data_IF_110323229331
#
_entry.id   IF_110323229331
#
_cell.length_a   1.000
_cell.length_b   1.000
_cell.length_c   1.000
_cell.angle_alpha   90.00
_cell.angle_beta   90.00
_cell.angle_gamma   90.00
#
_symmetry.space_group_name_H-M   'P 1'
#
loop_
_entity.id
_entity.type
_entity.pdbx_description
1 polymer ?
#
# COMPACT_ATOMS: atom_id res chain seq x y z
N UNK A 1 24.04 -6.69 3.21
CA UNK A 1 23.65 -5.19 2.58
C UNK A 1 22.05 -4.25 3.38
N UNK A 2 22.22 -3.15 3.48
CA UNK A 2 21.23 -2.35 4.45
C UNK A 2 19.99 -2.09 2.87
N UNK A 3 18.96 -2.29 3.34
CA UNK A 3 18.05 -1.71 2.18
C UNK A 3 17.60 -0.55 2.10
N UNK A 4 17.54 0.20 0.87
CA UNK A 4 17.19 1.83 1.11
C UNK A 4 15.58 1.77 1.35
N UNK A 5 15.58 2.78 2.02
CA UNK A 5 14.00 2.87 2.23
C UNK A 5 13.87 4.23 0.85
N UNK A 6 13.30 4.13 0.24
CA UNK A 6 12.72 4.98 -1.22
C UNK A 6 11.58 5.77 -0.84
N UNK A 7 10.21 5.89 0.45
CA UNK A 7 9.08 6.33 0.77
C UNK A 7 8.69 5.59 2.21
N UNK A 8 7.91 6.84 3.18
CA UNK A 8 7.15 5.95 4.22
C UNK A 8 5.95 6.70 4.23
N UNK A 9 5.23 6.15 4.78
CA UNK A 9 3.74 7.16 5.40
C UNK A 9 3.74 6.59 6.89
N UNK A 10 3.09 7.57 7.44
CA UNK A 10 2.63 7.11 8.85
C UNK A 10 0.78 7.13 8.80
N UNK A 11 0.61 6.00 8.97
CA UNK A 11 -1.12 5.58 9.48
C UNK A 11 -1.31 5.83 10.92
N UNK A 12 -2.78 5.68 11.00
CA UNK A 12 -3.25 5.55 12.55
C UNK A 12 -4.05 4.24 12.54
N UNK A 13 -4.20 3.95 13.44
CA UNK A 13 -5.07 2.56 13.39
C UNK A 13 -5.35 2.28 14.68
N UNK A 14 -7.13 2.29 14.41
CA UNK A 14 -7.65 2.32 15.69
C UNK A 14 -8.59 2.94 15.49
N UNK A 15 -9.62 3.21 17.10
CA UNK A 15 -10.62 4.32 16.88
C UNK A 15 -10.96 4.98 18.26
N UNK A 16 -11.45 5.97 18.62
CA UNK A 16 -11.45 6.87 19.60
C UNK A 16 -10.68 7.43 20.40
N UNK A 17 -10.01 7.12 21.84
CA UNK A 17 -8.87 6.92 22.10
C UNK A 17 -7.80 6.02 22.78
N UNK A 18 -7.99 4.81 21.47
CA UNK A 18 -6.97 3.83 21.35
C UNK A 18 -6.51 3.79 19.71
N UNK A 19 -6.06 4.49 19.36
CA UNK A 19 -5.55 5.25 18.27
C UNK A 19 -3.70 5.23 18.56
N UNK A 20 -3.42 4.03 17.13
CA UNK A 20 -1.96 3.39 17.85
C UNK A 20 -1.35 4.30 16.05
N UNK A 21 0.11 4.46 16.03
CA UNK A 21 0.82 4.99 14.77
C UNK A 21 1.18 3.30 14.07
N UNK A 22 1.15 3.39 13.04
CA UNK A 22 1.42 2.45 12.01
C UNK A 22 2.29 3.05 11.30
N UNK A 23 3.42 2.26 10.65
CA UNK A 23 4.46 2.87 9.59
C UNK A 23 4.96 1.96 8.64
N UNK A 24 4.37 2.65 7.19
CA UNK A 24 4.20 1.97 6.04
C UNK A 24 5.93 2.37 5.68
N UNK A 25 6.91 1.52 5.18
CA UNK A 25 7.69 1.99 4.58
C UNK A 25 8.22 0.87 3.16
N UNK A 26 8.76 1.33 1.95
CA UNK A 26 8.94 0.58 0.82
C UNK A 26 10.39 0.34 0.50
N UNK A 27 10.40 -0.10 0.06
CA UNK A 27 12.49 -0.27 -0.14
C UNK A 27 12.34 -0.23 -1.53
N UNK A 28 13.96 0.51 -1.69
CA UNK A 28 14.11 0.61 -3.24
C UNK A 28 14.10 -0.95 -4.01
N UNK A 29 13.21 -1.14 -5.27
CA UNK A 29 13.39 -2.42 -5.74
C UNK A 29 14.55 -2.78 -6.49
N UNK A 30 14.52 -3.95 -6.44
CA UNK A 30 15.86 -4.85 -6.55
C UNK A 30 15.77 -5.91 -7.90
N UNK A 31 16.69 -5.91 -8.82
CA UNK A 31 16.91 -6.42 -9.83
C UNK A 31 17.45 -8.55 -9.27
N UNK A 32 16.26 -9.09 -9.66
CA UNK A 32 16.62 -10.32 -9.64
C UNK A 32 17.32 -11.72 -10.54
N UNK A 33 17.15 -12.95 -10.27
CA UNK A 33 17.94 -13.43 -11.37
C UNK A 33 17.07 -13.59 -12.92
N UNK A 34 15.39 -13.56 -12.72
CA UNK A 34 14.51 -13.68 -13.51
C UNK A 34 13.14 -12.32 -13.14
N UNK A 35 13.19 -11.90 -12.09
CA UNK A 35 12.06 -10.67 -12.21
C UNK A 35 12.87 -9.66 -10.99
N UNK A 36 12.45 -8.61 -10.87
CA UNK A 36 12.57 -7.79 -9.46
C UNK A 36 11.68 -8.42 -8.72
N UNK A 37 11.83 -7.37 -7.18
CA UNK A 37 11.29 -7.76 -5.90
C UNK A 37 11.36 -6.56 -5.49
N UNK A 38 10.48 -5.76 -4.93
CA UNK A 38 10.11 -4.36 -4.09
C UNK A 38 9.47 -5.32 -2.41
N UNK A 39 10.06 -5.02 -1.54
CA UNK A 39 9.85 -4.91 -0.44
C UNK A 39 9.41 -3.59 0.34
N UNK A 40 7.59 -4.40 1.22
CA UNK A 40 7.15 -3.10 2.08
C UNK A 40 7.39 -3.74 3.49
N UNK A 41 7.63 -2.76 4.77
CA UNK A 41 7.09 -2.83 5.92
C UNK A 41 6.44 -2.56 6.43
N UNK A 42 5.87 -2.84 7.35
CA UNK A 42 4.50 -2.25 8.18
C UNK A 42 4.59 -2.59 9.54
N UNK A 43 5.27 -1.26 10.10
CA UNK A 43 5.96 -1.44 11.30
C UNK A 43 4.68 -0.62 13.09
N UNK A 44 4.53 -1.45 13.79
CA UNK A 44 3.74 -1.02 14.86
C UNK A 44 4.58 -0.20 15.72
N UNK A 45 3.97 0.43 16.60
CA UNK A 45 4.72 1.13 17.53
C UNK A 45 5.20 0.25 18.57
N UNK A 46 5.00 -1.05 18.84
CA UNK A 46 5.21 -1.75 19.83
C UNK A 46 6.22 -2.78 19.17
N UNK A 47 6.51 -2.44 18.21
CA UNK A 47 7.66 -3.31 17.18
C UNK A 47 7.66 -4.16 16.34
N UNK A 48 6.30 -4.90 16.28
CA UNK A 48 5.82 -5.73 15.52
C UNK A 48 5.80 -5.28 14.29
N UNK A 49 6.53 -6.15 13.34
CA UNK A 49 6.24 -6.06 11.77
C UNK A 49 5.78 -6.84 10.97
N UNK A 50 5.27 -6.54 9.95
CA UNK A 50 4.85 -7.41 8.49
C UNK A 50 5.74 -6.48 7.74
N UNK A 51 6.42 -7.85 6.86
CA UNK A 51 7.25 -7.91 5.59
C UNK A 51 7.09 -8.59 4.48
N UNK A 52 6.86 -8.20 3.26
CA UNK A 52 6.71 -8.69 2.36
C UNK A 52 7.95 -8.57 1.15
N UNK A 53 8.32 -9.55 0.49
CA UNK A 53 8.41 -9.21 -1.13
C UNK A 53 7.68 -9.47 -2.12
N UNK A 54 7.47 -8.49 -2.54
CA UNK A 54 6.84 -8.41 -3.82
C UNK A 54 7.09 -8.31 -5.56
N UNK A 55 7.27 -9.34 -6.04
CA UNK A 55 7.70 -9.17 -7.67
C UNK A 55 6.96 -8.42 -8.73
N UNK A 56 8.04 -8.07 -9.61
CA UNK A 56 7.21 -7.57 -11.02
C UNK A 56 8.08 -7.86 -12.01
N UNK A 57 8.28 -7.46 -13.26
CA UNK A 57 8.62 -7.97 -14.32
C UNK A 57 9.31 -6.84 -14.76
N UNK A 58 9.28 -5.73 -13.64
CA UNK A 58 10.63 -4.54 -13.77
C UNK A 58 10.24 -3.86 -12.40
N UNK A 59 11.37 -2.89 -12.52
CA UNK A 59 11.27 -2.09 -10.81
C UNK A 59 9.36 -1.59 -10.87
N UNK A 60 9.21 -0.44 -11.99
CA UNK A 60 7.74 0.20 -11.88
C UNK A 60 6.62 -1.26 -11.53
N UNK A 61 6.53 -2.05 -12.30
CA UNK A 61 5.79 -3.24 -11.51
C UNK A 61 6.15 -3.76 -10.50
N UNK A 62 6.84 -4.14 -9.89
CA UNK A 62 7.49 -4.26 -8.45
C UNK A 62 7.28 -3.10 -7.18
N UNK A 63 6.92 -2.11 -7.80
CA UNK A 63 6.92 -1.18 -6.58
C UNK A 63 5.29 -0.98 -6.58
N UNK A 64 4.87 -0.79 -8.08
CA UNK A 64 3.40 -0.69 -7.52
C UNK A 64 2.07 -1.74 -6.90
N UNK A 65 2.91 -2.96 -7.68
CA UNK A 65 2.23 -4.44 -6.84
C UNK A 65 2.90 -4.17 -5.16
N UNK A 66 3.67 -3.68 -4.78
CA UNK A 66 4.18 -3.66 -3.00
C UNK A 66 3.39 -2.89 -2.74
N UNK A 67 2.32 -1.23 -3.71
CA UNK A 67 1.83 -1.10 -3.31
C UNK A 67 0.18 -1.45 -2.75
N UNK A 68 -0.21 -1.82 -3.68
CA UNK A 68 -1.41 -2.72 -3.91
C UNK A 68 -1.44 -3.65 -2.36
N UNK A 69 -0.26 -4.55 -2.48
CA UNK A 69 -0.04 -5.43 -1.46
C UNK A 69 -0.15 -4.72 -0.53
N UNK A 70 0.77 -3.76 0.05
CA UNK A 70 0.39 -2.93 1.54
C UNK A 70 -0.88 -2.17 1.47
N UNK A 71 -1.92 -1.51 0.51
CA UNK A 71 -3.04 -1.34 0.37
C UNK A 71 -3.95 -2.93 1.10
N UNK A 72 -4.05 -3.84 0.74
CA UNK A 72 -4.49 -5.00 1.09
C UNK A 72 -4.24 -5.39 2.58
N UNK A 73 -3.08 -5.16 2.77
CA UNK A 73 -2.85 -5.95 4.36
C UNK A 73 -3.10 -4.80 5.40
N UNK A 74 -3.35 -3.40 5.16
CA UNK A 74 -3.42 -3.06 5.71
C UNK A 74 -5.23 -2.14 5.82
N UNK A 75 -5.83 -2.75 4.56
CA UNK A 75 -7.36 -2.95 4.96
C UNK A 75 -8.47 -4.14 5.64
N UNK A 76 -6.77 -4.90 5.78
CA UNK A 76 -7.15 -6.06 6.49
C UNK A 76 -6.50 -6.51 7.77
N UNK A 77 -6.19 -4.71 8.00
CA UNK A 77 -6.00 -4.80 9.52
C UNK A 77 -6.93 -4.84 10.93
N UNK A 78 -6.26 -5.21 11.82
CA UNK A 78 -7.39 -5.68 13.02
C UNK A 78 -8.49 -4.38 13.79
N UNK A 79 -7.85 -3.35 12.89
CA UNK A 79 -8.33 -1.81 13.79
C UNK A 79 -8.07 -1.24 12.59
N UNK A 80 -9.36 0.11 12.31
CA UNK A 80 -9.50 0.60 11.24
C UNK A 80 -7.97 1.43 10.97
N UNK A 81 -8.10 1.14 9.86
CA UNK A 81 -6.18 2.16 9.32
C UNK A 81 -6.85 3.57 8.53
N UNK A 82 -6.68 4.94 9.30
CA UNK A 82 -6.54 6.26 8.01
C UNK A 82 -5.39 7.14 8.60
N UNK A 83 -5.62 7.54 7.62
CA UNK A 83 -4.25 8.84 7.51
C UNK A 83 -4.79 10.36 8.48
N UNK A 84 -5.74 10.65 7.91
CA UNK A 84 -6.86 11.80 8.65
C UNK A 84 -7.49 11.53 9.01
N UNK A 85 -8.38 12.05 10.28
CA UNK A 85 -9.52 11.53 11.08
C UNK A 85 -10.59 11.55 10.27
N UNK A 86 -10.70 12.02 9.41
CA UNK A 86 -12.23 12.22 8.43
C UNK A 86 -11.88 11.52 7.07
N UNK A 87 -10.99 10.97 6.83
CA UNK A 87 -10.71 10.59 5.32
C UNK A 87 -10.16 8.65 5.51
N UNK A 88 -11.42 8.06 5.05
CA UNK A 88 -11.27 6.32 4.72
C UNK A 88 -10.51 6.14 4.11
N UNK A 89 -9.59 6.91 3.45
CA UNK A 89 -8.84 6.54 2.02
C UNK A 89 -7.40 6.45 2.57
N UNK A 90 -6.92 5.21 2.19
CA UNK A 90 -5.20 5.19 2.59
C UNK A 90 -4.45 6.15 1.39
N UNK A 91 -4.81 6.59 0.57
CA UNK A 91 -4.07 7.26 -0.32
C UNK A 91 -3.35 6.28 -1.63
N UNK A 92 -3.45 5.16 -0.97
CA UNK A 92 -2.10 3.96 -2.05
C UNK A 92 -3.47 3.40 -3.20
N UNK A 93 -2.63 3.07 -4.30
CA UNK A 93 -2.84 2.45 -5.33
C UNK A 93 -3.22 0.67 -4.85
N UNK A 94 -5.32 0.53 -5.41
CA UNK A 94 -5.74 -0.84 -4.68
C UNK A 94 -6.07 -1.26 -6.21
N UNK A 95 -6.17 -2.55 -6.12
CA UNK A 95 -6.80 -3.56 -7.52
C UNK A 95 -8.21 -3.15 -7.34
N UNK A 96 -8.96 -2.66 -6.23
CA UNK A 96 -10.18 -2.83 -6.43
C UNK A 96 -10.41 -1.14 -6.62
N UNK A 97 -9.80 -0.61 -6.07
CA UNK A 97 -10.21 1.06 -6.67
C UNK A 97 -9.66 1.31 -8.25
N UNK A 98 -8.75 1.20 -8.21
CA UNK A 98 -8.55 0.96 -9.91
C UNK A 98 -9.47 0.41 -10.86
N UNK A 99 -9.51 -0.51 -10.64
CA UNK A 99 -11.74 -1.33 -11.49
C UNK A 99 -12.53 -0.65 -11.22
N UNK A 100 -12.88 0.24 -10.34
CA UNK A 100 -13.59 1.15 -10.07
C UNK A 100 -13.40 2.36 -10.28
N UNK A 101 -12.45 2.45 -11.07
CA UNK A 101 -12.06 4.05 -11.34
C UNK A 101 -12.07 3.79 -12.80
N UNK A 102 -11.33 2.59 -13.36
CA UNK A 102 -11.92 2.32 -14.89
C UNK A 102 -13.12 2.15 -15.27
N UNK A 103 -14.19 1.13 -14.65
CA UNK A 103 -15.63 1.76 -15.03
C UNK A 103 -16.70 2.48 -14.83
N UNK A 104 -15.64 3.55 -13.84
CA UNK A 104 -16.43 5.08 -13.48
C UNK A 104 -16.43 5.44 -14.99
N UNK A 105 -14.95 5.51 -15.80
CA UNK A 105 -14.68 6.31 -16.73
C UNK A 105 -15.40 5.70 -18.17
N UNK A 106 -15.31 4.57 -18.20
CA UNK A 106 -15.90 3.50 -18.91
C UNK A 106 -17.33 3.91 -19.50
N UNK A 107 -18.25 3.81 -18.02
CA UNK A 107 -19.63 4.02 -17.72
C UNK A 107 -19.93 5.83 -18.19
N UNK A 108 -18.77 6.75 -18.09
CA UNK A 108 -19.07 8.02 -18.50
C UNK A 108 -19.02 8.24 -19.79
N UNK A 109 -18.08 7.57 -20.35
CA UNK A 109 -17.85 7.87 -21.79
C UNK A 109 -18.53 6.95 -22.76
N UNK A 110 -19.70 5.69 -22.09
CA UNK A 110 -20.84 5.28 -22.75
C UNK A 110 -22.09 6.46 -22.50
N UNK A 111 -22.19 6.85 -21.50
CA UNK A 111 -23.45 7.98 -21.40
C UNK A 111 -23.14 8.98 -21.67
N UNK A 112 -22.16 9.46 -22.86
CA UNK A 112 -21.88 10.67 -24.04
C UNK A 112 -22.03 10.49 -25.45
N UNK A 113 -22.58 9.15 -25.84
CA UNK A 113 -23.03 8.56 -26.88
C UNK A 113 -24.05 8.74 -27.44
#
# INVERSE_FOLDING_TARGET
MTDTIVCERIYQAGAGDHVEPLRLLFFLPKPGAVDWSCRFRIETKTGKTRERDVFGLDSLQALVLAMQAAASELLAWEKPVFQFAAADDLMLPTCQSLSEDVSARRARYEGRA
#
